data_IF_712036673950
#
_entry.id   IF_712036673950
#
_cell.length_a   1.000
_cell.length_b   1.000
_cell.length_c   1.000
_cell.angle_alpha   90.00
_cell.angle_beta   90.00
_cell.angle_gamma   90.00
#
_symmetry.space_group_name_H-M   'P 1'
#
loop_
_entity.id
_entity.type
_entity.pdbx_description
1 polymer ?
#
# COMPACT_ATOMS: atom_id res chain seq x y z
N UNK A 1 4.40 -10.80 4.08
CA UNK A 1 4.82 -9.46 3.72
C UNK A 1 3.91 -8.60 2.77
N UNK A 2 3.96 -7.74 2.66
CA UNK A 2 2.71 -7.08 1.57
C UNK A 2 2.84 -7.22 -0.13
N UNK A 3 3.98 -7.44 -0.31
CA UNK A 3 4.49 -8.03 -1.68
C UNK A 3 4.58 -9.75 -1.72
N UNK A 4 4.38 -10.57 -0.62
CA UNK A 4 4.21 -12.05 -0.74
C UNK A 4 2.55 -12.19 -0.80
N UNK A 5 1.93 -11.42 -0.31
CA UNK A 5 0.18 -11.08 -0.50
C UNK A 5 -0.27 -11.01 -1.57
N UNK A 6 0.75 -9.50 -2.31
CA UNK A 6 0.38 -9.33 -3.46
C UNK A 6 1.00 -10.40 -4.81
N UNK A 7 1.83 -10.99 -4.67
CA UNK A 7 2.30 -12.00 -5.49
C UNK A 7 1.39 -13.34 -5.32
N UNK A 8 0.75 -13.48 -3.72
CA UNK A 8 -0.53 -14.27 -4.41
C UNK A 8 -1.86 -13.99 -5.37
N UNK A 9 -1.87 -13.12 -5.19
CA UNK A 9 -3.33 -12.76 -6.14
C UNK A 9 -3.38 -11.74 -7.25
N UNK A 10 -2.02 -12.27 -8.31
CA UNK A 10 -1.85 -11.53 -9.06
C UNK A 10 -2.57 -12.14 -10.39
N UNK A 11 -3.33 -13.47 -10.36
CA UNK A 11 -4.35 -14.24 -11.01
C UNK A 11 -5.37 -12.90 -11.33
N UNK A 12 -5.68 -12.37 -10.23
CA UNK A 12 -7.03 -11.31 -10.22
C UNK A 12 -6.62 -10.18 -11.24
N UNK A 13 -5.04 -9.90 -11.80
CA UNK A 13 -4.86 -8.78 -12.26
C UNK A 13 -3.48 -7.67 -11.82
N UNK A 14 -3.52 -6.67 -12.58
CA UNK A 14 -1.95 -6.22 -11.39
C UNK A 14 -2.12 -5.72 -10.29
N UNK A 15 -1.11 -6.04 -9.61
CA UNK A 15 -1.58 -6.07 -8.37
C UNK A 15 -0.54 -4.74 -8.26
N UNK A 16 -0.60 -3.40 -7.19
CA UNK A 16 0.03 -2.67 -6.71
C UNK A 16 0.23 -2.47 -5.05
N UNK A 17 1.79 -2.04 -4.76
CA UNK A 17 1.98 -2.39 -2.82
C UNK A 17 2.58 -0.86 -3.00
N UNK A 18 2.48 -0.48 -2.23
CA UNK A 18 3.31 0.80 -1.39
C UNK A 18 3.64 0.18 -0.08
N UNK A 19 5.26 0.68 0.01
CA UNK A 19 5.74 0.39 1.19
C UNK A 19 6.51 1.62 1.65
N UNK A 20 6.47 1.70 3.05
CA UNK A 20 7.04 3.31 3.45
C UNK A 20 8.29 2.54 4.34
N UNK A 21 9.29 3.05 3.99
CA UNK A 21 10.41 2.69 4.34
C UNK A 21 11.25 2.04 3.47
N UNK A 22 12.21 1.25 4.37
CA UNK A 22 13.10 -0.37 3.35
C UNK A 22 14.42 0.68 2.68
N UNK A 23 15.39 -0.34 2.07
CA UNK A 23 16.34 -0.14 1.92
C UNK A 23 16.42 0.31 -0.08
N UNK A 24 15.34 1.13 -0.69
CA UNK A 24 15.26 0.84 -1.92
C UNK A 24 15.76 0.49 -2.69
N UNK A 25 16.44 -1.31 -2.33
CA UNK A 25 16.68 -1.90 -3.16
C UNK A 25 15.35 -2.86 -3.41
N UNK A 26 14.40 -2.93 -3.10
CA UNK A 26 13.41 -3.40 -3.18
C UNK A 26 13.36 -3.68 -4.80
N UNK A 27 12.31 -5.06 -5.13
CA UNK A 27 12.37 -5.15 -6.62
C UNK A 27 10.69 -5.31 -6.35
N UNK A 28 9.79 -5.55 -7.52
CA UNK A 28 8.57 -6.06 -7.72
C UNK A 28 9.12 -7.23 -8.13
N UNK A 29 7.90 -8.02 -8.06
CA UNK A 29 7.72 -9.55 -8.99
C UNK A 29 7.20 -9.44 -9.99
N UNK A 30 7.25 -10.30 -11.07
CA UNK A 30 5.76 -10.12 -12.33
C UNK A 30 4.68 -10.15 -12.03
N UNK A 31 4.18 -9.07 -12.20
CA UNK A 31 2.11 -8.57 -11.97
C UNK A 31 1.96 -7.78 -11.05
N UNK A 32 3.60 -7.10 -10.34
CA UNK A 32 3.10 -6.41 -9.17
C UNK A 32 4.07 -5.00 -9.44
N UNK A 33 2.91 -3.85 -9.53
CA UNK A 33 3.72 -2.75 -9.32
C UNK A 33 3.98 -2.03 -8.35
N UNK A 34 5.25 -1.96 -7.75
CA UNK A 34 5.91 -1.45 -6.48
C UNK A 34 5.91 0.16 -6.11
N UNK A 35 5.93 0.66 -5.16
CA UNK A 35 6.35 2.41 -5.59
C UNK A 35 6.61 2.07 -3.14
N UNK A 36 7.87 2.46 -3.43
CA UNK A 36 8.63 2.74 -2.05
C UNK A 36 8.62 4.28 -2.04
N UNK A 37 7.85 4.52 -0.70
CA UNK A 37 8.00 6.11 0.19
C UNK A 37 9.12 6.17 1.38
N UNK A 38 9.07 7.34 1.42
CA UNK A 38 9.99 7.97 2.35
C UNK A 38 9.31 7.86 3.41
N UNK A 39 10.55 7.28 4.89
CA UNK A 39 9.64 7.26 6.05
C UNK A 39 9.32 8.56 6.62
N UNK A 40 7.79 8.88 6.54
CA UNK A 40 7.20 9.84 7.48
C UNK A 40 6.22 10.72 6.63
N UNK A 41 6.29 9.70 5.05
CA UNK A 41 5.49 10.27 3.70
C UNK A 41 4.16 10.15 4.13
N UNK A 42 3.50 9.09 5.28
CA UNK A 42 2.20 8.66 5.43
C UNK A 42 1.47 9.35 6.83
N UNK A 43 2.57 9.78 7.18
CA UNK A 43 1.80 10.77 8.90
C UNK A 43 2.35 12.18 9.16
N UNK A 44 3.30 12.65 8.77
CA UNK A 44 3.91 14.22 9.21
C UNK A 44 3.37 15.48 8.05
N UNK A 45 4.37 15.54 7.04
CA UNK A 45 4.12 16.44 5.64
C UNK A 45 4.06 15.94 4.80
N UNK A 46 4.13 14.68 4.59
CA UNK A 46 3.77 13.99 3.10
C UNK A 46 3.00 13.17 2.58
N UNK A 47 1.41 13.69 3.44
CA UNK A 47 0.33 13.60 2.95
C UNK A 47 0.25 13.73 1.20
N UNK A 48 0.79 14.42 0.56
CA UNK A 48 1.06 14.56 -0.89
C UNK A 48 1.39 13.65 -1.53
N UNK A 49 2.84 13.53 -0.76
CA UNK A 49 3.14 12.18 -1.90
C UNK A 49 2.39 10.73 -1.59
N UNK A 50 2.03 10.55 -0.40
CA UNK A 50 0.95 8.99 -0.21
C UNK A 50 -0.31 9.40 -1.47
N UNK A 51 -1.14 10.47 -0.96
CA UNK A 51 -2.34 10.52 -1.77
C UNK A 51 -1.71 10.75 -3.53
N UNK A 52 -0.70 11.95 -4.17
CA UNK A 52 -0.41 11.52 -5.43
C UNK A 52 0.05 10.11 -6.20
N UNK A 53 0.77 9.02 -5.31
CA UNK A 53 1.25 7.87 -5.56
C UNK A 53 -0.22 7.06 -4.96
N UNK A 54 -0.98 7.18 -4.67
CA UNK A 54 -2.41 6.23 -4.83
C UNK A 54 -3.24 6.60 -5.72
N UNK A 55 -3.60 8.01 -5.76
CA UNK A 55 -4.15 9.16 -7.30
C UNK A 55 -3.86 7.80 -8.64
N UNK A 56 -2.32 8.18 -8.35
CA UNK A 56 -1.62 7.78 -9.70
C UNK A 56 -1.68 5.98 -9.97
N UNK A 57 -1.72 5.35 -9.18
CA UNK A 57 -2.02 3.46 -8.69
C UNK A 57 -3.38 3.18 -9.64
N UNK A 58 -4.09 4.22 -9.15
CA UNK A 58 -5.77 4.24 -9.07
C UNK A 58 -5.92 4.34 -10.81
N UNK A 59 -5.38 5.43 -11.37
CA UNK A 59 -5.44 5.60 -12.84
C UNK A 59 -4.95 5.44 -13.75
N UNK A 60 -3.47 5.19 -13.53
CA UNK A 60 -2.81 4.62 -14.23
C UNK A 60 -2.22 3.12 -14.78
N UNK A 61 -2.40 2.21 -13.27
CA UNK A 61 -2.44 1.30 -13.40
C UNK A 61 -3.58 0.61 -13.32
N UNK A 62 -4.31 1.12 -12.59
CA UNK A 62 -5.62 0.36 -12.25
C UNK A 62 -5.33 -1.17 -11.56
N UNK A 63 -5.04 -1.20 -10.72
CA UNK A 63 -4.56 -2.70 -10.37
C UNK A 63 -5.97 -2.71 -9.29
N UNK A 64 -5.59 -4.50 -9.45
CA UNK A 64 -6.61 -5.14 -8.77
C UNK A 64 -7.05 -5.11 -7.49
N UNK A 65 -5.69 -5.01 -6.78
CA UNK A 65 -5.78 -4.97 -5.02
C UNK A 65 -4.29 -3.68 -5.06
N UNK A 66 -4.54 -2.48 -4.11
CA UNK A 66 -3.22 -2.14 -3.62
C UNK A 66 -3.42 -2.23 -2.30
N UNK A 67 -2.14 -2.82 -2.21
CA UNK A 67 -1.58 -3.36 -0.70
C UNK A 67 -0.47 -1.98 -0.60
N UNK A 68 -0.57 -1.79 0.92
CA UNK A 68 -0.02 -0.64 1.42
C UNK A 68 0.91 -1.08 2.80
N UNK A 69 2.06 -1.58 3.21
CA UNK A 69 2.95 -1.71 4.15
C UNK A 69 3.46 -0.36 4.87
N UNK A 70 3.06 0.14 6.05
CA UNK A 70 3.76 0.88 6.92
C UNK A 70 4.16 0.40 8.27
N UNK A 71 5.41 0.67 8.48
CA UNK A 71 5.77 0.58 9.36
C UNK A 71 5.86 0.68 11.07
N UNK A 72 4.88 1.28 10.98
CA UNK A 72 4.63 1.69 12.73
C UNK A 72 3.48 1.81 12.70
N UNK A 73 2.60 1.85 13.88
CA UNK A 73 1.01 1.08 14.39
C UNK A 73 0.41 2.58 14.12
N UNK A 74 1.22 3.80 14.46
CA UNK A 74 0.89 5.24 14.25
C UNK A 74 0.82 6.09 13.37
N UNK A 75 1.26 5.06 11.98
CA UNK A 75 1.30 5.53 10.50
C UNK A 75 -0.29 5.17 10.15
N UNK A 76 -0.76 4.10 10.34
CA UNK A 76 -1.70 3.30 10.33
C UNK A 76 -3.12 4.03 10.84
N UNK A 77 -3.44 4.54 11.74
CA UNK A 77 -4.30 5.13 11.95
C UNK A 77 -4.46 6.27 11.03
N UNK A 78 -3.34 7.18 10.86
CA UNK A 78 -3.47 8.49 10.18
C UNK A 78 -3.54 8.22 8.71
N UNK A 79 -3.23 6.58 7.94
CA UNK A 79 -3.17 6.25 6.97
C UNK A 79 -4.46 5.88 6.63
N UNK A 80 -5.32 5.67 7.25
CA UNK A 80 -6.64 5.28 7.51
C UNK A 80 -7.88 6.30 7.50
N UNK A 81 -7.07 7.47 8.37
CA UNK A 81 -7.73 9.06 7.92
C UNK A 81 -7.95 9.40 6.27
N UNK A 82 -6.43 9.61 6.02
CA UNK A 82 -6.39 10.01 5.07
C UNK A 82 -7.16 9.24 3.53
N UNK A 83 -7.51 7.47 3.67
CA UNK A 83 -7.95 6.64 2.48
C UNK A 83 -9.23 6.85 2.89
N UNK A 84 -9.94 6.79 4.03
CA UNK A 84 -11.43 7.33 4.45
C UNK A 84 -11.99 8.82 3.69
N UNK A 85 -10.82 9.86 3.84
CA UNK A 85 -11.24 11.23 3.19
C UNK A 85 -11.32 11.37 1.80
N UNK A 86 -11.99 12.46 1.70
CA UNK A 86 -12.59 13.37 0.68
C UNK A 86 -12.06 12.94 -0.44
N UNK A 87 -10.75 12.87 -0.35
CA UNK A 87 -10.09 12.53 -1.59
C UNK A 87 -9.90 11.34 -2.06
N UNK A 88 -10.27 10.11 -1.44
CA UNK A 88 -10.19 8.37 -1.91
C UNK A 88 -11.87 8.12 -1.65
N UNK A 89 -13.11 8.81 -0.65
CA UNK A 89 -14.20 8.37 -0.57
C UNK A 89 -14.87 7.76 -2.13
N UNK A 90 -15.18 6.15 -1.52
CA UNK A 90 -15.31 5.88 -2.65
C UNK A 90 -14.57 4.93 -4.00
N UNK A 91 -13.17 5.58 -3.83
CA UNK A 91 -12.47 4.86 -5.15
C UNK A 91 -11.54 4.11 -4.93
N UNK A 92 -11.65 4.19 -3.30
CA UNK A 92 -11.02 2.57 -2.50
C UNK A 92 -11.92 1.90 -1.33
N UNK A 93 -12.05 0.56 -1.30
CA UNK A 93 -12.38 0.10 0.11
C UNK A 93 -11.20 -0.63 0.47
N UNK A 94 -11.17 0.31 1.99
CA UNK A 94 -10.39 -0.46 3.07
C UNK A 94 -10.36 -1.88 3.43
N UNK A 95 -9.46 -2.94 3.51
CA UNK A 95 -9.61 -4.42 4.33
C UNK A 95 -7.82 -4.07 5.02
N UNK A 96 -8.35 -4.69 6.51
CA UNK A 96 -7.49 -4.48 7.61
C UNK A 96 -6.75 -5.94 7.18
N UNK A 97 -5.46 -5.86 6.57
CA UNK A 97 -5.01 -7.41 6.65
C UNK A 97 -4.46 -7.93 7.85
N UNK A 98 -4.99 -9.26 8.00
CA UNK A 98 -4.69 -9.66 8.99
C UNK A 98 -2.50 -9.55 9.58
N UNK A 99 -2.38 -9.22 10.71
CA UNK A 99 -0.67 -9.29 10.74
C UNK A 99 -0.68 -10.72 11.08
N UNK A 100 0.34 -11.37 10.26
CA UNK A 100 0.72 -13.05 9.67
C UNK A 100 0.11 -13.97 10.88
N UNK A 101 -1.17 -14.51 10.34
CA UNK A 101 -1.15 -15.95 11.13
C UNK A 101 0.26 -16.29 10.90
N UNK A 102 1.01 -16.38 12.44
CA UNK A 102 1.94 -17.10 12.75
C UNK A 102 1.81 -18.44 12.66
N UNK A 103 1.69 -19.37 11.79
CA UNK A 103 1.97 -20.67 11.50
C UNK A 103 3.51 -21.14 12.34
N UNK A 104 3.06 -21.04 13.55
CA UNK A 104 3.66 -22.11 14.64
C UNK A 104 3.38 -22.59 15.40
N UNK A 105 3.15 -23.96 15.06
CA UNK A 105 2.39 -25.30 16.30
C UNK A 105 1.37 -25.17 16.07
#
# INVERSE_FOLDING_TARGET
MALEEAQAHVNEGVQAVIVEGGPGTLSAPPGVEMVQLAPGCVCCVGQLPLRVTVARLLRQIRPARLWIEVSAAGHLAELRKQLNGPGFAGAVKLYEGQPGASSTE
#
